data_IF_231948920133
#
_entry.id   IF_231948920133
#
_cell.length_a   1.000
_cell.length_b   1.000
_cell.length_c   1.000
_cell.angle_alpha   90.00
_cell.angle_beta   90.00
_cell.angle_gamma   90.00
#
_symmetry.space_group_name_H-M   'P 1'
#
loop_
_entity.id
_entity.type
_entity.pdbx_description
1 polymer ?
#
# COMPACT_ATOMS: atom_id res chain seq x y z
N UNK A 1 -43.54 24.97 -20.97
CA UNK A 1 -41.99 25.82 -20.96
C UNK A 1 -41.37 24.51 -20.55
N UNK A 2 -40.09 24.46 -20.77
CA UNK A 2 -39.13 23.27 -21.17
C UNK A 2 -38.19 22.98 -19.65
N UNK A 3 -38.39 21.64 -20.06
CA UNK A 3 -37.56 20.70 -18.67
C UNK A 3 -36.06 20.99 -18.89
N UNK A 4 -35.36 21.28 -18.24
CA UNK A 4 -33.42 20.96 -18.11
C UNK A 4 -33.54 20.61 -16.82
N UNK A 5 -33.42 19.34 -16.80
CA UNK A 5 -32.37 18.46 -15.33
C UNK A 5 -31.02 18.77 -15.38
N UNK A 6 -30.41 19.34 -14.40
CA UNK A 6 -29.10 19.93 -13.94
C UNK A 6 -28.94 18.59 -12.57
N UNK A 7 -28.37 17.75 -13.64
CA UNK A 7 -27.31 17.01 -13.17
C UNK A 7 -25.81 18.10 -12.86
N UNK A 8 -25.30 18.10 -12.02
CA UNK A 8 -23.86 18.80 -11.73
C UNK A 8 -23.30 17.90 -11.00
N UNK A 9 -23.36 16.75 -11.35
CA UNK A 9 -22.44 15.48 -10.51
C UNK A 9 -20.76 15.86 -11.16
N UNK A 10 -20.34 16.75 -10.94
CA UNK A 10 -18.81 17.03 -11.25
C UNK A 10 -17.73 16.33 -9.89
N UNK A 11 -17.76 14.96 -10.29
CA UNK A 11 -17.12 14.09 -8.83
C UNK A 11 -15.73 13.93 -10.20
N UNK A 12 -14.55 15.15 -9.88
CA UNK A 12 -13.30 15.49 -10.55
C UNK A 12 -12.66 15.03 -9.65
N UNK A 13 -12.80 13.23 -9.41
CA UNK A 13 -11.80 12.63 -8.87
C UNK A 13 -10.15 12.08 -9.70
N UNK A 14 -10.05 13.00 -10.15
CA UNK A 14 -8.40 12.59 -10.57
C UNK A 14 -7.14 12.85 -9.87
N UNK A 15 -7.22 13.71 -8.79
CA UNK A 15 -6.05 13.42 -7.72
C UNK A 15 -4.76 12.02 -7.53
N UNK A 16 -5.79 10.93 -7.11
CA UNK A 16 -5.31 10.31 -6.49
C UNK A 16 -4.35 9.38 -7.18
N UNK A 17 -4.65 9.36 -8.74
CA UNK A 17 -3.79 8.79 -9.66
C UNK A 17 -2.47 9.70 -10.14
N UNK A 18 -2.72 10.80 -10.10
CA UNK A 18 -1.56 11.45 -9.99
C UNK A 18 -0.25 11.22 -9.27
N UNK A 19 -1.01 10.98 -8.06
CA UNK A 19 -0.19 10.89 -6.61
C UNK A 19 0.56 9.67 -6.48
N UNK A 20 -0.04 8.48 -7.01
CA UNK A 20 0.67 7.26 -6.73
C UNK A 20 2.38 7.39 -7.97
N UNK A 21 2.23 7.98 -9.17
CA UNK A 21 3.25 8.00 -10.29
C UNK A 21 4.32 8.75 -9.46
N UNK A 22 4.19 9.91 -8.55
CA UNK A 22 5.34 10.42 -8.11
C UNK A 22 6.01 9.41 -7.32
N UNK A 23 5.15 8.75 -6.61
CA UNK A 23 5.94 7.56 -5.59
C UNK A 23 6.72 6.72 -6.40
N UNK A 24 5.82 5.89 -7.30
CA UNK A 24 6.67 4.68 -8.10
C UNK A 24 8.32 5.22 -8.73
N UNK A 25 7.78 7.10 -9.52
CA UNK A 25 8.94 7.55 -9.47
C UNK A 25 10.65 7.76 -8.48
N UNK A 26 9.64 8.15 -7.12
CA UNK A 26 10.65 8.40 -6.68
C UNK A 26 11.33 6.92 -6.08
N UNK A 27 10.68 5.59 -5.82
CA UNK A 27 11.00 4.63 -5.74
C UNK A 27 12.00 4.22 -6.68
N UNK A 28 11.66 3.94 -8.13
CA UNK A 28 12.95 3.71 -9.20
C UNK A 28 14.04 4.57 -9.36
N UNK A 29 13.93 6.16 -8.53
CA UNK A 29 15.54 6.96 -8.01
C UNK A 29 16.00 6.71 -7.12
N UNK A 30 15.37 5.56 -6.12
CA UNK A 30 16.26 4.96 -4.73
C UNK A 30 15.58 6.10 -3.63
N UNK A 31 14.94 7.47 -4.37
CA UNK A 31 14.49 8.04 -3.26
C UNK A 31 13.45 7.30 -2.05
N UNK A 32 13.87 6.68 -1.55
CA UNK A 32 12.59 6.15 -0.86
C UNK A 32 12.02 6.96 0.44
N UNK A 33 12.27 7.46 1.49
CA UNK A 33 11.42 8.41 1.58
C UNK A 33 10.38 9.03 1.19
N UNK A 34 10.71 9.74 -0.26
CA UNK A 34 9.53 10.55 -0.81
C UNK A 34 8.84 9.55 -1.57
N UNK A 35 9.29 8.34 -1.41
CA UNK A 35 8.17 7.38 -1.90
C UNK A 35 7.41 6.54 -0.74
N UNK A 36 7.62 6.80 0.49
CA UNK A 36 6.95 6.32 1.63
C UNK A 36 5.84 7.59 1.58
N UNK A 37 6.33 8.52 1.72
CA UNK A 37 5.50 10.03 1.86
C UNK A 37 4.13 9.73 0.79
N UNK A 38 4.71 9.71 -0.09
CA UNK A 38 3.51 9.14 -1.32
C UNK A 38 2.28 7.96 -1.04
N UNK A 39 3.18 7.13 -1.26
CA UNK A 39 2.51 5.68 -0.74
C UNK A 39 1.55 5.53 0.89
N UNK A 40 2.49 6.44 1.64
CA UNK A 40 1.83 6.11 3.35
C UNK A 40 0.01 6.75 3.27
N UNK A 41 -0.15 7.62 2.73
CA UNK A 41 -1.89 8.21 3.05
C UNK A 41 -2.42 7.22 1.99
N UNK A 42 -1.81 6.84 0.66
CA UNK A 42 -2.99 6.26 -0.35
C UNK A 42 -2.86 4.80 0.04
N UNK A 43 -1.89 4.16 0.81
CA UNK A 43 -2.00 2.59 1.66
C UNK A 43 -3.20 2.99 2.32
N UNK A 44 -3.10 3.69 3.52
CA UNK A 44 -4.31 3.89 4.79
C UNK A 44 -5.53 4.40 4.23
N UNK A 45 -5.80 4.81 3.00
CA UNK A 45 -6.93 5.10 2.41
C UNK A 45 -7.60 3.73 1.59
N UNK A 46 -7.19 2.53 1.84
CA UNK A 46 -7.00 1.51 1.11
C UNK A 46 -6.87 0.91 -0.17
N UNK A 47 -6.07 2.05 -1.08
CA UNK A 47 -5.49 1.44 -2.03
C UNK A 47 -4.44 0.29 -2.18
N UNK A 48 -4.91 -0.69 -2.29
CA UNK A 48 -3.92 -2.00 -2.38
C UNK A 48 -2.79 -2.00 -3.48
N UNK A 49 -3.27 -1.17 -4.28
CA UNK A 49 -2.04 -1.06 -5.10
C UNK A 49 -0.64 -0.13 -4.50
N UNK A 50 -0.96 0.84 -3.37
CA UNK A 50 -0.31 1.72 -2.93
C UNK A 50 0.34 0.92 -1.86
N UNK A 51 -0.57 0.57 -0.95
CA UNK A 51 -0.29 -0.87 -0.19
C UNK A 51 1.24 -1.58 -0.03
N UNK A 52 0.74 -2.46 -1.63
CA UNK A 52 1.36 -3.14 -2.29
C UNK A 52 3.46 -2.51 -2.68
N UNK A 53 3.02 -1.05 -2.90
CA UNK A 53 4.31 -0.38 -3.70
C UNK A 53 4.79 0.57 -1.73
N UNK A 54 4.51 0.39 -1.29
CA UNK A 54 4.52 0.95 0.18
C UNK A 54 5.39 -0.37 0.58
N UNK A 55 4.79 -1.63 0.66
CA UNK A 55 5.64 -2.42 1.02
C UNK A 55 7.11 -3.08 0.23
N UNK A 56 7.12 -2.94 -1.04
CA UNK A 56 7.90 -3.02 -1.41
C UNK A 56 9.20 -1.87 -1.63
N UNK A 57 8.52 -1.05 -1.37
CA UNK A 57 9.41 0.24 -0.60
C UNK A 57 10.12 -0.24 0.53
N UNK A 58 9.70 -0.59 1.69
CA UNK A 58 10.41 -1.07 3.21
C UNK A 58 11.04 -2.36 2.63
N UNK A 59 10.74 -3.25 1.78
CA UNK A 59 11.74 -4.13 1.06
C UNK A 59 13.01 -3.95 0.54
N UNK A 60 13.31 -2.39 -0.27
CA UNK A 60 13.95 -1.82 -0.70
C UNK A 60 15.40 -1.04 0.75
N UNK A 61 14.64 -0.92 1.56
CA UNK A 61 15.21 -0.15 2.43
C UNK A 61 15.37 -1.25 3.46
N UNK A 62 15.23 -2.78 3.39
CA UNK A 62 15.50 -3.79 4.46
C UNK A 62 14.92 -3.50 5.48
N UNK A 63 13.53 -2.60 5.69
CA UNK A 63 12.73 -2.94 6.90
C UNK A 63 11.50 -4.15 6.73
N UNK A 64 12.05 -5.28 7.02
CA UNK A 64 11.46 -6.24 6.90
C UNK A 64 10.42 -6.75 7.54
N UNK A 65 10.44 -6.07 8.58
CA UNK A 65 9.14 -5.48 9.88
C UNK A 65 8.10 -5.06 9.16
N UNK A 66 8.55 -3.83 8.84
CA UNK A 66 6.92 -2.99 7.81
C UNK A 66 6.62 -3.88 6.76
N UNK A 67 7.74 -4.14 5.43
CA UNK A 67 7.19 -4.92 4.51
C UNK A 67 6.19 -6.22 4.69
N UNK A 68 6.62 -7.18 5.84
CA UNK A 68 5.90 -7.92 6.31
C UNK A 68 5.20 -7.58 6.59
N UNK A 69 4.38 -6.83 6.81
CA UNK A 69 2.88 -5.89 7.82
C UNK A 69 2.11 -5.63 7.15
N UNK A 70 2.67 -5.05 6.11
CA UNK A 70 1.89 -3.96 4.63
C UNK A 70 1.66 -5.61 3.77
N UNK A 71 2.52 -6.48 3.24
CA UNK A 71 2.06 -7.47 2.68
C UNK A 71 0.81 -8.60 3.15
N UNK A 72 1.60 -8.71 4.32
CA UNK A 72 0.24 -9.45 5.28
C UNK A 72 -0.94 -8.96 5.45
N UNK A 73 -1.42 -7.60 5.95
CA UNK A 73 -2.78 -7.50 5.87
C UNK A 73 -3.20 -6.92 4.57
N UNK A 74 -2.15 -6.14 3.34
CA UNK A 74 -3.10 -6.28 1.98
C UNK A 74 -3.40 -7.93 1.50
N UNK A 75 -2.69 -9.11 1.53
CA UNK A 75 -3.38 -10.75 1.36
C UNK A 75 -4.30 -10.54 1.61
N UNK A 76 -4.59 -10.36 3.36
CA UNK A 76 -6.02 -10.45 4.30
C UNK A 76 -6.80 -9.75 3.61
N UNK A 77 -6.40 -8.71 2.91
CA UNK A 77 -7.44 -7.94 1.87
C UNK A 77 -7.73 -8.22 0.95
N UNK A 78 -7.21 -9.41 0.66
CA UNK A 78 -7.81 -10.67 -0.49
C UNK A 78 -6.74 -10.60 -2.04
N UNK A 79 -5.37 -9.47 -1.65
CA UNK A 79 -4.75 -9.51 -2.61
C UNK A 79 -3.74 -10.98 -3.34
N UNK A 80 -4.06 -11.60 -4.07
CA UNK A 80 -3.00 -12.77 -4.40
C UNK A 80 -1.83 -11.94 -3.94
N UNK A 81 -1.13 -11.08 -5.16
CA UNK A 81 -0.22 -10.87 -5.44
C UNK A 81 0.98 -10.85 -4.13
N UNK A 82 0.16 -10.11 -3.25
CA UNK A 82 0.75 -9.32 -2.01
C UNK A 82 1.27 -11.01 -1.10
N UNK A 83 0.29 -11.74 -1.69
CA UNK A 83 0.39 -12.87 -0.87
C UNK A 83 1.45 -14.15 -1.61
N UNK A 84 2.29 -13.67 -2.81
CA UNK A 84 3.29 -14.46 -3.69
C UNK A 84 4.36 -13.44 -2.70
N UNK A 85 4.42 -12.26 -2.71
CA UNK A 85 5.68 -11.27 -1.99
C UNK A 85 5.61 -11.96 -0.80
N UNK A 86 4.91 -12.02 -0.05
CA UNK A 86 4.76 -12.71 1.46
C UNK A 86 5.65 -13.98 1.76
N UNK A 87 5.37 -14.86 0.71
CA UNK A 87 5.76 -16.42 0.63
C UNK A 87 7.41 -15.80 0.37
N UNK A 88 7.92 -15.22 -0.91
CA UNK A 88 9.13 -14.58 -1.33
C UNK A 88 9.79 -13.74 -0.54
N UNK A 89 9.27 -13.08 0.58
CA UNK A 89 9.96 -12.69 1.67
C UNK A 89 10.87 -13.39 3.04
N UNK A 90 9.33 -14.57 3.67
CA UNK A 90 9.54 -15.17 4.63
C UNK A 90 10.74 -15.69 4.44
N UNK A 91 11.65 -16.30 3.63
CA UNK A 91 12.84 -17.18 4.11
C UNK A 91 13.79 -16.18 4.22
N UNK A 92 13.76 -14.67 4.17
CA UNK A 92 14.77 -13.99 3.94
C UNK A 92 14.88 -13.06 5.73
N UNK A 93 14.05 -14.04 6.62
CA UNK A 93 14.01 -13.21 7.70
C UNK A 93 14.10 -14.22 9.02
N UNK A 94 14.34 -13.20 10.02
CA UNK A 94 14.25 -14.17 11.50
C UNK A 94 12.59 -14.26 11.60
N UNK A 95 12.39 -15.62 12.18
CA UNK A 95 11.00 -15.92 13.07
C UNK A 95 10.54 -15.04 13.95
N UNK A 96 11.35 -14.16 14.84
CA UNK A 96 11.06 -12.96 15.55
C UNK A 96 10.16 -11.54 14.48
N UNK A 97 11.34 -12.01 13.77
CA UNK A 97 10.92 -10.72 12.41
C UNK A 97 9.63 -10.88 12.00
N UNK A 98 9.53 -12.13 11.77
CA UNK A 98 8.03 -13.01 10.91
C UNK A 98 7.25 -12.61 12.39
N UNK A 99 7.12 -12.47 13.56
CA UNK A 99 6.59 -12.78 14.58
C UNK A 99 5.59 -11.25 14.55
N UNK A 100 6.67 -10.33 14.75
CA UNK A 100 6.39 -9.13 14.72
C UNK A 100 5.64 -8.08 13.40
N UNK A 101 5.91 -8.72 12.57
CA UNK A 101 5.75 -7.92 11.41
C UNK A 101 4.03 -9.05 10.94
N UNK A 102 4.00 -9.97 11.14
CA UNK A 102 2.73 -10.45 11.37
C UNK A 102 1.32 -9.49 12.16
N UNK A 103 1.96 -9.65 13.94
CA UNK A 103 1.20 -8.34 14.76
C UNK A 103 0.89 -7.23 14.25
N UNK A 104 1.85 -6.92 13.57
CA UNK A 104 1.27 -5.34 12.76
C UNK A 104 0.76 -5.37 11.88
N UNK A 105 0.69 -6.32 10.84
CA UNK A 105 0.25 -6.41 9.67
C UNK A 105 -1.63 -6.61 9.74
N UNK A 106 -1.52 -7.49 11.30
CA UNK A 106 -2.96 -8.29 11.63
C UNK A 106 -3.80 -6.69 12.20
N UNK A 107 -2.62 -5.62 12.55
CA UNK A 107 -3.00 -3.73 13.05
C UNK A 107 -3.26 -3.54 11.76
N UNK A 108 -2.98 -3.10 10.90
CA UNK A 108 -3.02 -2.87 9.78
C UNK A 108 -4.47 -2.99 8.96
N UNK A 109 -4.08 -4.58 8.87
CA UNK A 109 -5.63 -5.15 8.18
C UNK A 109 -6.88 -4.52 8.64
N UNK A 110 -6.69 -4.44 10.36
CA UNK A 110 -7.99 -4.26 10.71
C UNK A 110 -8.42 -2.65 10.64
N UNK A 111 -7.09 -1.90 10.54
CA UNK A 111 -7.17 0.00 10.54
C UNK A 111 -7.50 0.34 8.94
N UNK A 112 -7.21 -0.58 7.62
CA UNK A 112 -7.24 0.08 6.78
C UNK A 112 -7.97 -0.55 5.31
N UNK A 113 -8.57 -2.23 5.81
CA UNK A 113 -9.14 -3.11 4.84
C UNK A 113 -10.63 -3.56 5.31
N UNK A 114 -10.63 -3.86 6.68
CA UNK A 114 -12.09 -3.94 7.24
C UNK A 114 -13.16 -2.80 7.14
#
# INVERSE_FOLDING_TARGET
MVRIILLAACLVAAPARADIQQGVNAMGRGNYPKALEVFQPLAESGDWNAQGFLANTYVLMEDYREAYAWFHATAKCGSKDAGIELHMLTPKMSVKTIEQGKALGDIYYDRYCR
#
